data_IF_257150526733
#
_entry.id   IF_257150526733
#
_cell.length_a   1.000
_cell.length_b   1.000
_cell.length_c   1.000
_cell.angle_alpha   90.00
_cell.angle_beta   90.00
_cell.angle_gamma   90.00
#
_symmetry.space_group_name_H-M   'P 1'
#
loop_
_entity.id
_entity.type
_entity.pdbx_description
1 polymer ?
#
# COMPACT_ATOMS: atom_id res chain seq x y z
N UNK A 1 -7.78 -13.99 25.51
CA UNK A 1 -7.28 -13.24 27.05
C UNK A 1 -7.62 -13.78 28.21
N UNK A 2 -6.91 -14.26 29.42
CA UNK A 2 -7.06 -14.70 30.49
C UNK A 2 -7.38 -13.88 31.66
N UNK A 3 -8.00 -14.11 32.58
CA UNK A 3 -8.69 -13.45 33.36
C UNK A 3 -7.47 -12.61 34.17
N UNK A 4 -6.29 -13.13 34.21
CA UNK A 4 -5.20 -12.07 35.27
C UNK A 4 -4.72 -11.02 34.12
N UNK A 5 -5.09 -11.42 33.08
CA UNK A 5 -4.55 -10.32 32.13
C UNK A 5 -5.56 -9.06 31.80
N UNK A 6 -6.69 -9.54 32.09
CA UNK A 6 -8.29 -8.52 31.94
C UNK A 6 -7.32 -7.87 33.04
N UNK A 7 -7.62 -8.04 34.58
CA UNK A 7 -7.37 -7.52 35.56
C UNK A 7 -6.09 -6.91 35.79
N UNK A 8 -5.09 -6.90 34.85
CA UNK A 8 -3.66 -6.41 34.65
C UNK A 8 -4.26 -5.05 33.56
N UNK A 9 -5.03 -5.21 32.77
CA UNK A 9 -5.07 -3.82 31.92
C UNK A 9 -6.49 -2.79 32.63
N UNK A 10 -7.26 -4.15 33.18
CA UNK A 10 -7.91 -2.60 33.80
C UNK A 10 -7.15 -1.86 35.08
N UNK A 11 -6.04 -2.43 36.03
CA UNK A 11 -5.30 -1.69 37.00
C UNK A 11 -4.26 -0.40 35.96
N UNK A 12 -3.82 -1.10 34.67
CA UNK A 12 -3.16 -0.10 34.20
C UNK A 12 -3.72 1.14 33.61
N UNK A 13 -5.14 1.03 32.93
CA UNK A 13 -6.06 2.15 32.97
C UNK A 13 -6.24 2.72 34.00
N UNK A 14 -6.45 2.14 34.51
CA UNK A 14 -6.71 3.08 36.41
C UNK A 14 -5.71 4.33 36.94
N UNK A 15 -4.67 3.60 36.57
CA UNK A 15 -3.26 4.48 36.39
C UNK A 15 -3.52 5.54 35.51
N UNK A 16 -3.76 4.80 34.75
CA UNK A 16 -3.43 6.37 33.37
C UNK A 16 -4.38 7.25 33.58
N UNK A 17 -5.54 7.04 33.78
CA UNK A 17 -6.89 7.39 34.34
C UNK A 17 -6.55 8.60 35.74
N UNK A 18 -6.07 8.06 36.93
CA UNK A 18 -5.39 8.49 37.72
C UNK A 18 -3.93 9.94 37.73
N UNK A 19 -3.28 9.56 36.79
CA UNK A 19 -2.26 10.37 36.43
C UNK A 19 -2.58 11.56 35.19
N UNK A 20 -4.00 11.21 33.99
CA UNK A 20 -4.64 12.22 33.89
C UNK A 20 -5.62 13.65 34.75
N UNK A 21 -5.91 13.26 35.64
CA UNK A 21 -6.66 14.09 36.69
C UNK A 21 -5.22 15.23 37.11
N UNK A 22 -3.93 14.75 36.91
CA UNK A 22 -2.80 15.44 37.64
C UNK A 22 -2.02 16.11 36.61
N UNK A 23 -1.69 15.59 35.43
CA UNK A 23 -1.10 16.12 34.39
C UNK A 23 -2.05 16.64 33.31
N UNK A 24 -2.66 17.64 32.65
CA UNK A 24 -3.67 17.81 31.34
C UNK A 24 -2.71 17.44 30.29
N UNK A 25 -1.19 17.91 30.66
CA UNK A 25 -0.70 18.03 29.47
C UNK A 25 -0.50 16.51 28.73
N UNK A 26 -0.29 15.60 29.38
CA UNK A 26 -0.08 13.98 29.56
C UNK A 26 -1.37 13.72 28.16
N UNK A 27 -2.61 14.26 28.31
CA UNK A 27 -3.25 13.85 27.13
C UNK A 27 -2.73 14.09 25.96
N UNK A 28 -2.32 15.06 25.26
CA UNK A 28 -1.39 15.75 24.23
C UNK A 28 -0.54 14.63 23.72
N UNK A 29 0.38 14.45 24.95
CA UNK A 29 1.92 13.34 25.05
C UNK A 29 0.89 11.87 24.58
N UNK A 30 -0.13 11.39 25.23
CA UNK A 30 -0.57 10.28 25.19
C UNK A 30 -1.14 10.21 23.08
N UNK A 31 -2.00 11.08 23.03
CA UNK A 31 -2.48 11.84 22.10
C UNK A 31 -1.24 11.63 20.81
N UNK A 32 -0.20 12.30 20.81
CA UNK A 32 0.89 12.31 20.29
C UNK A 32 1.43 11.24 20.02
N UNK A 33 1.52 10.56 20.71
CA UNK A 33 2.84 8.78 20.50
C UNK A 33 1.22 8.20 20.35
N UNK A 34 0.18 7.61 20.16
CA UNK A 34 -0.57 7.08 19.66
C UNK A 34 -1.07 7.39 18.22
N UNK A 35 -0.92 8.61 17.78
CA UNK A 35 -1.19 9.13 17.22
C UNK A 35 0.17 8.97 16.10
N UNK A 36 0.98 8.56 16.51
CA UNK A 36 2.15 7.93 15.66
C UNK A 36 1.99 6.41 15.64
N UNK A 37 1.28 5.44 16.66
CA UNK A 37 0.86 4.35 16.74
C UNK A 37 -0.13 4.11 15.49
N UNK A 38 -0.88 4.73 15.74
CA UNK A 38 -2.06 4.98 14.67
C UNK A 38 -2.01 5.38 13.19
N UNK A 39 -0.98 6.18 13.03
CA UNK A 39 -0.22 6.94 12.20
C UNK A 39 0.47 4.84 11.93
N UNK A 40 0.66 3.94 11.60
CA UNK A 40 0.64 3.26 10.48
C UNK A 40 0.38 4.54 9.25
N UNK A 41 1.55 5.01 8.83
CA UNK A 41 1.92 6.20 7.93
C UNK A 41 0.75 5.51 6.90
N UNK A 42 0.32 6.42 6.22
CA UNK A 42 0.52 6.23 4.57
C UNK A 42 1.93 6.84 4.31
N UNK A 43 2.91 5.47 4.36
CA UNK A 43 3.89 5.71 3.64
C UNK A 43 3.01 5.00 2.73
N UNK A 44 2.70 5.16 1.06
CA UNK A 44 4.36 5.85 0.72
C UNK A 44 5.08 4.51 0.82
N UNK A 45 4.41 2.82 0.79
CA UNK A 45 5.35 2.06 1.07
C UNK A 45 7.00 2.22 0.28
N UNK A 46 7.75 2.71 0.05
CA UNK A 46 8.73 3.04 -1.08
C UNK A 46 8.97 1.30 -1.41
N UNK A 47 7.64 0.61 -1.55
CA UNK A 47 7.63 -0.62 -2.93
C UNK A 47 8.83 0.06 -3.55
N UNK A 48 9.67 -0.76 -3.84
CA UNK A 48 10.69 -0.73 -4.78
C UNK A 48 10.38 -0.72 -5.92
N UNK A 49 10.07 0.48 -6.81
CA UNK A 49 9.35 0.50 -7.60
C UNK A 49 9.69 -0.05 -9.02
N UNK A 50 8.81 -1.22 -9.44
CA UNK A 50 8.95 -1.91 -9.79
C UNK A 50 8.90 -1.63 -11.34
N UNK A 51 10.27 -1.29 -11.80
CA UNK A 51 10.00 -1.25 -13.55
C UNK A 51 9.52 -2.04 -14.26
N UNK A 52 8.31 -1.89 -14.36
CA UNK A 52 7.25 -2.85 -15.28
C UNK A 52 7.83 -2.36 -16.91
N UNK A 53 8.22 -1.22 -17.75
CA UNK A 53 8.60 -1.87 -18.66
C UNK A 53 10.34 -1.75 -18.75
N UNK A 54 11.39 -1.69 -17.61
CA UNK A 54 11.81 -2.66 -17.84
C UNK A 54 12.03 -3.86 -17.94
N UNK A 55 11.22 -4.57 -16.93
CA UNK A 55 10.96 -6.04 -17.43
C UNK A 55 10.48 -6.76 -18.18
N UNK A 56 9.29 -5.82 -18.58
CA UNK A 56 8.52 -6.37 -20.27
C UNK A 56 9.91 -6.33 -21.55
N UNK A 57 11.02 -4.73 -21.23
CA UNK A 57 11.72 -5.21 -22.31
C UNK A 57 13.00 -6.17 -22.09
N UNK A 58 13.13 -6.76 -21.18
CA UNK A 58 14.40 -7.36 -20.41
C UNK A 58 14.13 -9.20 -20.92
N UNK A 59 12.67 -9.43 -19.92
CA UNK A 59 12.24 -10.34 -19.51
C UNK A 59 10.93 -10.73 -20.64
N UNK A 60 10.38 -10.18 -21.11
CA UNK A 60 9.37 -10.02 -21.71
C UNK A 60 7.97 -10.47 -21.13
N UNK A 61 7.19 -10.53 -21.94
CA UNK A 61 5.03 -10.49 -21.43
C UNK A 61 5.30 -11.77 -20.44
N UNK A 62 5.84 -12.70 -20.43
CA UNK A 62 5.20 -13.93 -19.51
C UNK A 62 5.79 -13.78 -18.18
N UNK A 63 7.09 -13.11 -18.25
CA UNK A 63 7.88 -12.91 -16.83
C UNK A 63 7.04 -11.63 -15.77
N UNK A 64 6.46 -10.70 -16.75
CA UNK A 64 5.95 -9.74 -16.24
C UNK A 64 4.47 -9.97 -15.35
N UNK A 65 3.89 -11.30 -16.33
CA UNK A 65 2.43 -11.49 -15.57
C UNK A 65 2.89 -12.70 -14.57
N UNK A 66 4.00 -13.53 -14.92
CA UNK A 66 4.55 -13.97 -13.41
C UNK A 66 4.58 -13.06 -12.00
N UNK A 67 5.30 -12.36 -12.54
CA UNK A 67 5.89 -11.10 -11.34
C UNK A 67 4.43 -10.50 -11.06
N UNK A 68 3.31 -10.03 -11.67
CA UNK A 68 2.57 -9.72 -11.36
C UNK A 68 1.50 -10.71 -10.69
N UNK A 69 1.66 -11.90 -10.54
CA UNK A 69 0.62 -13.18 -10.33
C UNK A 69 1.66 -13.24 -8.89
N UNK A 70 2.49 -13.48 -8.73
CA UNK A 70 3.45 -13.52 -7.12
C UNK A 70 2.80 -12.10 -6.72
N UNK A 71 2.40 -10.58 -6.85
CA UNK A 71 2.15 -9.95 -6.02
C UNK A 71 0.74 -10.11 -5.72
N UNK A 72 0.26 -8.94 -4.14
CA UNK A 72 -1.22 -8.79 -3.46
C UNK A 72 -1.58 -8.11 -4.02
N UNK A 73 -3.16 -8.07 -3.95
CA UNK A 73 -4.10 -7.12 -4.40
C UNK A 73 -3.85 -5.64 -4.30
N UNK A 74 -3.50 -5.22 -2.90
CA UNK A 74 -2.57 -4.14 -2.58
C UNK A 74 -1.64 -3.21 -3.50
N UNK A 75 -0.65 -4.49 -3.36
CA UNK A 75 0.53 -3.72 -4.17
C UNK A 75 0.14 -4.12 -6.17
N UNK A 76 -0.94 -4.36 -6.14
CA UNK A 76 -1.08 -4.06 -7.78
C UNK A 76 -2.36 -2.39 -7.71
N UNK A 77 -2.66 -2.52 -6.82
CA UNK A 77 -3.51 -1.30 -6.83
C UNK A 77 -2.35 -0.34 -6.46
N UNK A 78 -1.63 -0.15 -5.94
CA UNK A 78 -0.23 0.80 -6.06
C UNK A 78 0.20 0.66 -6.73
N UNK A 79 1.04 -0.49 -7.80
CA UNK A 79 1.32 0.08 -9.17
C UNK A 79 0.19 1.04 -10.24
N UNK A 80 -0.78 0.23 -10.06
CA UNK A 80 -1.79 1.40 -10.93
C UNK A 80 -1.83 2.51 -11.20
N UNK A 81 -1.68 3.04 -10.10
CA UNK A 81 -1.74 4.18 -8.74
C UNK A 81 -0.39 5.13 -9.46
N UNK A 82 0.86 4.44 -8.88
CA UNK A 82 2.40 4.76 -9.50
C UNK A 82 2.39 4.86 -10.58
N UNK A 83 1.90 4.03 -11.73
CA UNK A 83 2.19 4.57 -13.18
C UNK A 83 0.85 5.34 -13.85
N UNK A 84 0.01 5.70 -13.26
CA UNK A 84 -1.27 6.49 -13.73
C UNK A 84 -1.88 6.02 -14.49
N UNK A 85 -2.15 4.46 -14.65
CA UNK A 85 -2.60 3.35 -15.41
C UNK A 85 -4.19 3.58 -15.88
N UNK A 86 -4.64 4.15 -14.74
CA UNK A 86 -6.06 4.05 -14.62
C UNK A 86 -6.44 5.69 -14.30
N UNK A 87 -6.90 6.27 -14.94
CA UNK A 87 -7.20 8.02 -14.65
C UNK A 87 -8.75 7.92 -13.86
N UNK A 88 -9.55 6.83 -14.37
CA UNK A 88 -11.16 6.91 -13.82
C UNK A 88 -11.37 6.36 -11.95
N UNK A 89 -10.04 5.93 -12.29
CA UNK A 89 -9.89 5.29 -10.11
C UNK A 89 -10.53 3.64 -10.51
N UNK A 90 -11.10 3.12 -11.42
CA UNK A 90 -12.12 2.20 -11.22
C UNK A 90 -11.33 1.01 -10.77
N UNK A 91 -10.32 0.79 -11.22
CA UNK A 91 -9.24 -0.63 -10.76
C UNK A 91 -9.13 -0.65 -9.37
N UNK A 92 -9.23 0.47 -8.71
CA UNK A 92 -9.38 0.91 -7.19
C UNK A 92 -10.18 -0.04 -6.65
N UNK A 93 -11.15 0.01 -6.81
CA UNK A 93 -11.96 -0.54 -6.84
C UNK A 93 -12.48 -2.26 -7.03
N UNK A 94 -11.48 -2.36 -7.81
CA UNK A 94 -11.89 -3.78 -8.56
C UNK A 94 -11.36 -5.22 -7.16
N UNK A 95 -11.66 -5.85 -7.11
CA UNK A 95 -11.77 -7.55 -5.83
C UNK A 95 -11.12 -8.22 -6.67
N UNK A 96 -11.15 -7.86 -7.81
CA UNK A 96 -10.62 -9.57 -8.64
C UNK A 96 -9.24 -9.35 -9.21
N UNK A 97 -8.21 -9.88 -8.46
CA UNK A 97 -6.64 -10.36 -8.95
C UNK A 97 -6.33 -10.45 -10.29
N UNK A 98 -7.13 -11.17 -10.89
CA UNK A 98 -6.68 -11.48 -12.29
C UNK A 98 -7.21 -10.08 -13.28
N UNK A 99 -8.20 -9.84 -13.20
CA UNK A 99 -8.56 -8.61 -14.07
C UNK A 99 -7.58 -7.26 -13.88
N UNK A 100 -7.08 -7.15 -12.71
CA UNK A 100 -5.98 -6.49 -12.00
C UNK A 100 -5.06 -6.78 -12.92
N UNK A 101 -4.33 -7.72 -13.19
CA UNK A 101 -3.13 -7.95 -13.47
C UNK A 101 -3.29 -8.03 -15.08
N UNK A 102 -4.44 -8.35 -15.74
CA UNK A 102 -4.59 -8.26 -17.32
C UNK A 102 -4.78 -6.68 -17.70
N UNK A 103 -5.55 -5.70 -17.02
CA UNK A 103 -5.33 -4.84 -17.19
C UNK A 103 -3.89 -3.80 -16.96
N UNK A 104 -3.60 -3.89 -15.89
CA UNK A 104 -2.05 -3.84 -15.67
C UNK A 104 -0.99 -3.99 -17.18
N UNK A 105 -0.92 -5.59 -17.08
CA UNK A 105 0.00 -6.04 -18.45
C UNK A 105 -0.71 -4.89 -19.94
N UNK A 106 -1.91 -5.36 -20.34
CA UNK A 106 -2.51 -4.41 -21.22
C UNK A 106 -1.99 -3.16 -21.54
N UNK A 107 -2.20 -1.95 -20.32
CA UNK A 107 -1.70 -1.00 -20.32
C UNK A 107 -0.25 -0.88 -20.72
N UNK A 108 0.64 -1.65 -20.03
CA UNK A 108 2.01 -1.35 -19.94
C UNK A 108 2.34 -1.89 -21.77
N UNK A 109 2.06 -2.64 -21.94
CA UNK A 109 2.21 -3.05 -23.51
C UNK A 109 1.78 -1.82 -24.35
N UNK A 110 0.31 -2.05 -24.28
CA UNK A 110 0.30 -0.64 -25.06
C UNK A 110 0.91 0.54 -25.12
N UNK A 111 1.46 1.04 -23.63
CA UNK A 111 2.36 2.20 -23.33
C UNK A 111 3.40 2.31 -24.13
N UNK A 112 4.25 0.64 -23.75
CA UNK A 112 5.56 0.35 -24.71
C UNK A 112 5.83 0.55 -25.90
N UNK A 113 4.91 0.41 -26.88
CA UNK A 113 4.12 0.48 -28.09
C UNK A 113 4.68 1.38 -28.70
N UNK A 114 3.45 2.37 -28.31
CA UNK A 114 3.75 4.08 -28.47
C UNK A 114 4.98 4.81 -28.44
N UNK A 115 6.38 4.37 -27.43
CA UNK A 115 6.82 5.03 -27.28
C UNK A 115 8.40 4.42 -28.84
N UNK A 116 7.93 3.25 -28.82
CA UNK A 116 8.42 2.44 -29.91
C UNK A 116 8.32 3.51 -31.21
N UNK A 117 7.22 3.81 -31.60
CA UNK A 117 6.93 4.59 -32.89
C UNK A 117 8.00 5.87 -33.14
N UNK A 118 8.18 6.82 -32.05
CA UNK A 118 8.50 7.76 -32.20
C UNK A 118 10.45 7.66 -31.79
N UNK A 119 10.96 6.67 -31.98
CA UNK A 119 12.35 6.07 -31.97
C UNK A 119 12.92 5.99 -33.38
N UNK A 120 11.95 5.82 -34.40
CA UNK A 120 12.41 5.43 -35.30
C UNK A 120 12.33 6.77 -36.75
N UNK A 121 12.67 8.07 -36.21
CA UNK A 121 13.07 9.24 -37.14
C UNK A 121 14.40 9.98 -36.77
#
# INVERSE_FOLDING_TARGET
>A
MNKEEIKKLSNILQIIADNLEKDPDLLDKIETHLFRLTKKSKKTIKQKQIDLFEILSKEGESALNEKLNSMELIQLKNIVRSYSLDSSKLAEKWKNKERLIKFIAKRIIARSAKGKVFSTY
#
